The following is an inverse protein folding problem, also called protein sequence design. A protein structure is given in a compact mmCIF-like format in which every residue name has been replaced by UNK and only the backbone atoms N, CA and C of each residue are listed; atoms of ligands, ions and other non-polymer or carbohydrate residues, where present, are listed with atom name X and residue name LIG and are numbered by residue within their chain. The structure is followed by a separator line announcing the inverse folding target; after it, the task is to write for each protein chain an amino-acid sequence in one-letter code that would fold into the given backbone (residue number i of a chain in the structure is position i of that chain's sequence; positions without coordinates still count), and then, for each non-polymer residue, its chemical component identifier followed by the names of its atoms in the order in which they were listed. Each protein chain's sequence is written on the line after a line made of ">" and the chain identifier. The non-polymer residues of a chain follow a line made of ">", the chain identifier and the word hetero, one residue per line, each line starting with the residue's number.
data_IF_765667721632
#
_entry.id   IF_765667721632
#
_cell.length_a   1.000
_cell.length_b   1.000
_cell.length_c   1.000
_cell.angle_alpha   90.00
_cell.angle_beta   90.00
_cell.angle_gamma   90.00
#
_symmetry.space_group_name_H-M   'P 1'
#
loop_
_entity.id
_entity.type
_entity.pdbx_description
1 polymer ?
#
# COMPACT_ATOMS: atom_id res chain seq x y z
N UNK A 1 5.73 18.06 -3.13
CA UNK A 1 5.14 16.63 -4.05
C UNK A 1 5.00 16.02 -2.18
N UNK A 2 5.15 16.29 -0.81
CA UNK A 2 5.65 15.49 0.33
C UNK A 2 4.30 16.03 1.12
N UNK A 3 3.35 16.77 1.30
CA UNK A 3 1.90 16.97 2.02
C UNK A 3 1.13 15.82 1.95
N UNK A 4 1.04 16.36 0.31
CA UNK A 4 -0.09 15.48 -0.42
C UNK A 4 0.11 13.49 -0.34
N UNK A 5 1.20 12.92 -0.06
CA UNK A 5 1.83 11.92 -0.09
C UNK A 5 1.80 11.28 1.39
N UNK A 6 1.55 12.19 2.58
CA UNK A 6 1.41 11.96 3.88
C UNK A 6 -0.39 11.32 4.28
N UNK A 7 -1.15 12.67 3.22
CA UNK A 7 -2.24 12.38 3.30
C UNK A 7 -3.28 11.81 2.90
N UNK A 8 -2.36 11.07 1.74
CA UNK A 8 -2.96 9.99 0.77
C UNK A 8 -2.74 8.56 1.43
N UNK A 9 -2.28 8.82 2.68
CA UNK A 9 -2.35 7.51 3.62
C UNK A 9 -3.21 7.54 4.38
N UNK A 10 -4.19 8.57 4.24
CA UNK A 10 -5.26 9.12 5.38
C UNK A 10 -6.61 8.20 5.39
N UNK A 11 -6.81 7.13 4.45
CA UNK A 11 -8.02 5.86 4.95
C UNK A 11 -7.77 4.72 3.64
N UNK A 12 -7.29 3.26 4.06
CA UNK A 12 -7.77 2.08 3.00
C UNK A 12 -9.12 2.43 3.05
N UNK A 13 -9.60 2.24 1.70
CA UNK A 13 -11.17 2.08 1.32
C UNK A 13 -12.00 3.17 1.12
N UNK A 14 -11.60 4.52 1.23
CA UNK A 14 -12.35 6.12 1.17
C UNK A 14 -13.04 5.87 -0.61
N UNK A 15 -12.45 5.23 -1.64
CA UNK A 15 -12.93 4.53 -2.89
C UNK A 15 -13.83 4.15 -2.67
N UNK A 16 -14.52 2.88 -1.67
CA UNK A 16 -15.49 2.05 -1.79
C UNK A 16 -16.53 2.59 -0.85
N UNK A 17 -16.04 3.73 0.11
CA UNK A 17 -16.99 4.51 0.53
C UNK A 17 -17.90 5.52 -0.40
N UNK A 18 -17.29 5.70 -0.95
CA UNK A 18 -17.47 6.83 -2.44
C UNK A 18 -18.36 5.73 -3.51
N UNK A 19 -18.15 4.94 -3.48
CA UNK A 19 -18.72 3.88 -4.83
C UNK A 19 -19.60 3.25 -4.15
N UNK A 20 -20.08 3.08 -2.75
CA UNK A 20 -21.31 2.52 -1.99
C UNK A 20 -22.22 3.48 -1.88
N UNK A 21 -22.05 4.69 -1.45
CA UNK A 21 -22.08 5.91 -1.55
C UNK A 21 -23.09 6.34 -2.84
N UNK A 22 -22.40 5.96 -3.90
CA UNK A 22 -23.13 6.20 -5.12
C UNK A 22 -24.30 5.22 -5.53
N UNK A 23 -24.22 3.76 -5.10
CA UNK A 23 -25.14 2.82 -5.91
C UNK A 23 -26.06 2.44 -4.66
N UNK A 24 -25.92 3.38 -3.30
CA UNK A 24 -26.97 3.22 -2.84
C UNK A 24 -28.17 4.40 -3.24
N UNK A 25 -27.77 4.90 -4.97
CA UNK A 25 -28.77 5.70 -5.44
C UNK A 25 -29.27 4.94 -6.91
N UNK A 26 -29.01 3.86 -7.16
CA UNK A 26 -28.50 3.20 -8.23
C UNK A 26 -29.92 1.47 -7.80
N UNK A 27 -30.62 1.43 -8.65
CA UNK A 27 -31.87 0.62 -8.15
C UNK A 27 -31.27 -0.71 -8.85
N UNK A 28 -31.41 -1.30 -8.09
CA UNK A 28 -31.24 -3.36 -8.46
C UNK A 28 -29.93 -4.13 -8.44
N UNK A 29 -28.84 -3.23 -7.47
CA UNK A 29 -27.86 -3.95 -7.45
C UNK A 29 -27.85 -4.96 -6.53
N UNK A 30 -26.68 -6.30 -6.79
CA UNK A 30 -26.72 -7.29 -5.74
C UNK A 30 -25.90 -6.69 -4.70
N UNK A 31 -26.13 -7.10 -3.99
CA UNK A 31 -25.38 -6.66 -2.39
C UNK A 31 -24.18 -7.56 -1.95
N UNK A 32 -24.71 -8.64 -2.91
CA UNK A 32 -23.57 -9.52 -3.24
C UNK A 32 -22.25 -9.70 -3.37
N UNK A 33 -22.63 -8.59 -4.72
CA UNK A 33 -21.65 -8.25 -5.64
C UNK A 33 -20.73 -7.12 -5.21
N UNK A 34 -21.57 -6.37 -4.69
CA UNK A 34 -21.17 -5.35 -4.16
C UNK A 34 -19.66 -5.37 -3.03
N UNK A 35 -20.30 -6.71 -1.82
CA UNK A 35 -19.54 -6.95 -0.99
C UNK A 35 -18.17 -7.71 -1.36
N UNK A 36 -17.98 -8.76 -2.73
CA UNK A 36 -17.15 -9.28 -3.39
C UNK A 36 -16.35 -8.22 -3.87
N UNK A 37 -16.59 -7.38 -4.67
CA UNK A 37 -15.77 -5.68 -4.87
C UNK A 37 -15.27 -5.17 -3.89
N UNK A 38 -15.55 -4.78 -2.76
CA UNK A 38 -15.34 -4.51 -1.30
C UNK A 38 -14.13 -5.63 -0.85
N UNK A 39 -14.17 -6.23 -0.87
CA UNK A 39 -13.16 -7.19 -0.51
C UNK A 39 -11.94 -7.20 -1.41
N UNK A 40 -12.14 -7.02 -2.68
CA UNK A 40 -10.92 -6.88 -4.11
C UNK A 40 -10.23 -5.46 -3.64
N UNK A 41 -11.30 -4.31 -3.26
CA UNK A 41 -10.53 -3.56 -2.94
C UNK A 41 -9.75 -3.32 -1.94
N UNK A 42 -10.23 -3.59 -0.99
CA UNK A 42 -9.37 -3.29 0.23
C UNK A 42 -8.13 -4.59 0.33
N UNK A 43 -8.00 -5.52 -0.68
CA UNK A 43 -6.89 -6.60 -0.34
C UNK A 43 -6.05 -5.83 -1.24
N UNK A 44 -7.07 -5.79 -2.80
CA UNK A 44 -5.64 -4.45 -3.90
C UNK A 44 -4.74 -3.52 -3.14
N UNK A 45 -5.63 -2.60 -1.83
CA UNK A 45 -4.92 -1.63 -1.85
C UNK A 45 -3.62 -1.87 -0.71
N UNK A 46 -3.89 -2.71 0.27
CA UNK A 46 -2.99 -3.47 1.26
C UNK A 46 -1.81 -3.75 0.29
N UNK A 47 -2.13 -5.00 -0.71
CA UNK A 47 -1.49 -5.38 -1.97
C UNK A 47 -0.40 -4.82 -2.29
N UNK A 48 -0.91 -2.82 -2.73
CA UNK A 48 0.19 -2.10 -3.14
C UNK A 48 0.55 -1.25 -2.45
N UNK A 49 0.00 -1.57 -1.30
CA UNK A 49 0.83 -1.03 -0.06
C UNK A 49 1.77 -1.73 0.51
N UNK A 50 1.99 -3.05 0.66
CA UNK A 50 3.05 -3.87 0.70
C UNK A 50 4.13 -3.39 -0.35
N UNK A 51 3.77 -3.80 -1.70
CA UNK A 51 4.45 -3.79 -2.87
C UNK A 51 5.38 -2.17 -2.94
N UNK A 52 4.77 -1.18 -2.42
CA UNK A 52 5.19 -0.13 -2.41
C UNK A 52 6.37 0.13 -1.06
N UNK A 53 6.07 -0.50 0.15
CA UNK A 53 7.07 -0.29 1.09
C UNK A 53 8.27 -1.65 0.53
N UNK A 54 7.86 -2.72 -0.05
CA UNK A 54 9.13 -3.21 -0.69
C UNK A 54 10.21 -3.01 -1.63
N UNK A 55 9.19 -2.32 -2.51
CA UNK A 55 10.01 -1.57 -3.82
C UNK A 55 10.61 -0.03 -3.05
N UNK A 56 10.11 1.04 -2.42
CA UNK A 56 10.95 1.94 -1.63
C UNK A 56 12.19 1.28 -0.78
N UNK A 57 11.85 -0.28 0.21
CA UNK A 57 13.06 -0.77 0.77
C UNK A 57 14.26 -0.65 -0.15
N UNK A 58 13.76 -2.14 -1.03
CA UNK A 58 14.76 -2.67 -2.00
C UNK A 58 15.29 -1.12 -2.70
N UNK A 59 14.68 -0.02 -3.49
CA UNK A 59 15.45 0.92 -4.13
C UNK A 59 16.56 1.80 -3.18
N UNK A 60 16.19 2.06 -1.93
CA UNK A 60 17.08 2.41 -0.54
C UNK A 60 18.51 1.91 -0.69
N UNK A 61 18.51 0.32 -0.42
CA UNK A 61 19.49 -0.36 -0.43
C UNK A 61 20.27 -0.41 -1.79
N UNK A 62 19.58 -0.46 -2.88
CA UNK A 62 20.33 -0.63 -4.17
C UNK A 62 20.60 0.82 -4.15
N UNK A 63 20.55 2.28 -4.24
CA UNK A 63 20.42 3.30 -3.98
C UNK A 63 21.71 3.47 -3.29
N UNK A 64 22.35 3.22 -1.96
CA UNK A 64 22.96 3.58 -1.26
C UNK A 64 24.19 2.51 -1.95
N UNK A 65 23.82 1.62 -2.11
CA UNK A 65 25.32 0.48 -2.97
C UNK A 65 25.91 1.35 -3.94
N UNK A 66 25.03 1.89 -4.48
CA UNK A 66 25.95 2.61 -6.06
C UNK A 66 26.18 3.70 -5.75
N UNK A 67 26.02 4.32 -4.57
CA UNK A 67 26.65 5.83 -4.11
C UNK A 67 28.03 5.31 -3.08
N UNK A 68 28.33 4.06 -2.78
CA UNK A 68 29.54 3.58 -2.23
C UNK A 68 28.82 4.20 0.02
N UNK A 69 28.08 4.20 -0.05
CA UNK A 69 27.39 4.62 1.04
C UNK A 69 26.90 4.01 1.79
N UNK A 70 26.77 1.98 1.44
CA UNK A 70 25.83 1.04 2.49
C UNK A 70 26.56 0.50 3.27
N UNK A 71 25.82 0.91 4.66
CA UNK A 71 26.71 -0.02 5.67
C UNK A 71 26.27 -1.33 6.09
N UNK A 72 27.01 -2.29 5.26
CA UNK A 72 26.85 -3.68 5.35
C UNK A 72 26.61 -4.48 6.23
N UNK A 73 27.64 -4.12 7.52
CA UNK A 73 27.50 -4.18 8.86
C UNK A 73 26.35 -4.61 9.50
N UNK A 74 25.18 -2.92 9.59
CA UNK A 74 24.33 -2.48 9.91
C UNK A 74 23.13 -3.54 8.59
N UNK A 75 23.71 -3.66 7.72
CA UNK A 75 22.45 -4.34 7.10
C UNK A 75 22.27 -5.65 7.39
N UNK A 76 23.90 -6.69 7.50
CA UNK A 76 24.05 -7.55 8.00
C UNK A 76 22.94 -7.94 9.34
N UNK A 77 23.25 -6.95 10.51
CA UNK A 77 23.20 -7.15 11.76
C UNK A 77 21.55 -6.79 11.80
N UNK A 78 21.08 -5.98 10.98
CA UNK A 78 19.40 -6.13 10.89
C UNK A 78 18.71 -7.27 10.29
N UNK A 79 19.44 -7.74 9.45
CA UNK A 79 18.86 -9.21 8.90
C UNK A 79 19.06 -10.18 9.91
N UNK A 80 20.06 -10.47 10.63
CA UNK A 80 20.22 -11.43 11.53
C UNK A 80 19.06 -11.50 12.39
N UNK A 81 18.88 -10.10 13.13
CA UNK A 81 17.60 -9.62 13.53
C UNK A 81 16.61 -10.25 13.95
N UNK A 82 16.12 -10.44 12.49
CA UNK A 82 14.53 -10.76 11.79
C UNK A 82 14.14 -12.15 11.60
N UNK A 83 15.40 -12.54 11.72
CA UNK A 83 15.18 -14.56 11.62
C UNK A 83 14.69 -14.92 13.38
#
# INVERSE_FOLDING_TARGET
>A
MLLTSKGASGVTGSGFIVLAATLSVVPDIPVAGLAVIFGVDRFMSQARAVTNLIGNGVATLVISKLENELDHKKVDDVLAEAN
#
